data_IF_578261837600
#
_entry.id   IF_578261837600
#
_cell.length_a   1.000
_cell.length_b   1.000
_cell.length_c   1.000
_cell.angle_alpha   90.00
_cell.angle_beta   90.00
_cell.angle_gamma   90.00
#
_symmetry.space_group_name_H-M   'P 1'
#
loop_
_entity.id
_entity.type
_entity.pdbx_description
1 polymer ?
#
# COMPACT_ATOMS: atom_id res chain seq x y z
N UNK A 1 -19.27 5.81 -5.81
CA UNK A 1 -18.14 5.59 -6.62
C UNK A 1 -18.87 4.24 -6.97
N UNK A 2 -19.26 4.00 -8.37
CA UNK A 2 -20.36 3.22 -9.18
C UNK A 2 -19.57 1.89 -9.44
N UNK A 3 -18.31 1.66 -9.23
CA UNK A 3 -17.31 0.88 -8.79
C UNK A 3 -17.99 -0.57 -8.00
N UNK A 4 -18.31 0.16 -6.65
CA UNK A 4 -18.16 -0.34 -5.60
C UNK A 4 -19.79 -1.47 -5.57
N UNK A 5 -20.45 -0.53 -6.13
CA UNK A 5 -21.69 -1.47 -6.33
C UNK A 5 -22.01 -2.73 -7.30
N UNK A 6 -20.69 -3.22 -7.93
CA UNK A 6 -20.39 -4.64 -8.63
C UNK A 6 -19.71 -5.76 -7.67
N UNK A 7 -19.55 -5.06 -6.64
CA UNK A 7 -19.34 -6.34 -5.04
C UNK A 7 -20.28 -6.68 -4.72
N UNK A 8 -20.59 -7.89 -4.33
CA UNK A 8 -21.19 -8.62 -3.73
C UNK A 8 -21.04 -8.02 -2.00
N UNK A 9 -22.10 -7.72 -1.43
CA UNK A 9 -22.54 -7.32 -0.29
C UNK A 9 -22.08 -7.62 0.73
N UNK A 10 -21.57 -8.85 0.99
CA UNK A 10 -21.14 -9.46 2.09
C UNK A 10 -20.00 -9.12 2.04
N UNK A 11 -18.75 -9.13 0.62
CA UNK A 11 -17.84 -8.96 0.43
C UNK A 11 -17.17 -7.44 1.19
N UNK A 12 -18.21 -6.70 0.68
CA UNK A 12 -18.01 -5.19 0.62
C UNK A 12 -18.39 -4.81 2.25
N UNK A 13 -19.20 -5.78 3.02
CA UNK A 13 -19.08 -5.10 4.27
C UNK A 13 -18.11 -5.92 5.15
N UNK A 14 -17.74 -7.00 4.83
CA UNK A 14 -16.25 -7.38 5.33
C UNK A 14 -15.31 -6.51 5.05
N UNK A 15 -15.00 -5.86 4.38
CA UNK A 15 -13.91 -4.97 3.40
C UNK A 15 -14.17 -3.80 4.04
N UNK A 16 -15.02 -3.44 4.05
CA UNK A 16 -15.64 -1.99 4.58
C UNK A 16 -14.97 -2.05 6.30
N UNK A 17 -15.50 -3.37 6.93
CA UNK A 17 -15.46 -3.16 8.40
C UNK A 17 -14.03 -2.84 8.83
N UNK A 18 -13.49 -3.55 7.86
CA UNK A 18 -11.76 -4.02 7.91
C UNK A 18 -11.13 -1.96 7.68
N UNK A 19 -11.70 -1.05 6.90
CA UNK A 19 -10.59 -0.05 5.98
C UNK A 19 -11.48 0.54 7.75
N UNK A 20 -12.48 0.78 8.04
CA UNK A 20 -13.31 1.76 9.11
C UNK A 20 -12.59 1.38 10.81
N UNK A 21 -11.80 0.23 10.73
CA UNK A 21 -11.51 -0.14 11.91
C UNK A 21 -9.78 0.14 11.28
N UNK A 22 -9.41 -0.08 10.50
CA UNK A 22 -7.91 0.74 10.28
C UNK A 22 -7.74 1.98 10.48
N UNK A 23 -9.17 2.42 10.09
CA UNK A 23 -9.00 4.34 10.02
C UNK A 23 -9.62 4.84 11.40
N UNK A 24 -10.32 4.31 12.05
CA UNK A 24 -10.52 5.23 13.37
C UNK A 24 -8.74 4.44 14.16
N UNK A 25 -8.48 2.92 13.87
CA UNK A 25 -7.61 3.35 14.92
C UNK A 25 -6.52 4.37 14.93
N UNK A 26 -6.09 4.39 13.27
CA UNK A 26 -5.05 5.57 13.04
C UNK A 26 -5.46 7.32 13.57
N UNK A 27 -6.96 7.05 13.20
CA UNK A 27 -7.72 8.78 13.97
C UNK A 27 -7.27 8.61 15.48
N UNK A 28 -7.45 7.40 16.40
CA UNK A 28 -6.74 7.64 17.90
C UNK A 28 -5.71 8.02 18.14
N UNK A 29 -5.29 7.13 17.23
CA UNK A 29 -3.07 7.81 16.88
C UNK A 29 -2.71 9.44 16.98
N UNK A 30 -3.80 9.55 15.74
CA UNK A 30 -3.52 11.19 15.32
C UNK A 30 -3.88 12.05 16.45
N UNK A 31 -4.90 11.77 17.46
CA UNK A 31 -5.87 12.77 18.31
C UNK A 31 -4.83 12.71 19.66
N UNK A 32 -4.14 11.33 19.65
CA UNK A 32 -2.98 11.35 20.54
C UNK A 32 -2.18 12.08 20.49
N UNK A 33 -1.31 12.03 19.09
CA UNK A 33 -0.20 12.83 18.83
C UNK A 33 -0.14 14.45 18.94
N UNK A 34 -1.44 14.63 18.00
CA UNK A 34 -1.62 16.01 18.24
C UNK A 34 -1.82 16.53 20.04
N UNK A 35 -2.42 15.99 20.37
CA UNK A 35 -2.30 16.38 22.20
C UNK A 35 -1.21 16.57 22.88
N UNK A 36 -0.57 15.41 22.41
CA UNK A 36 1.25 15.73 23.29
C UNK A 36 2.23 16.83 22.47
N UNK A 37 1.30 17.05 20.98
CA UNK A 37 2.26 18.43 20.38
C UNK A 37 2.19 19.60 20.89
N UNK A 38 0.12 19.60 20.90
CA UNK A 38 -0.35 20.81 21.94
C UNK A 38 0.51 20.94 23.14
N UNK A 39 0.97 19.99 24.29
CA UNK A 39 1.35 19.67 25.34
C UNK A 39 3.02 20.94 25.29
N UNK A 40 3.61 20.24 23.97
CA UNK A 40 5.34 20.87 23.98
C UNK A 40 5.43 22.03 23.32
N UNK A 41 4.33 22.36 22.21
CA UNK A 41 4.40 23.72 22.01
C UNK A 41 3.59 24.60 22.43
N UNK A 42 3.13 24.43 23.53
CA UNK A 42 2.30 25.35 24.99
C UNK A 42 3.71 25.93 25.75
N UNK A 43 4.50 24.47 26.18
CA UNK A 43 5.66 24.54 26.99
C UNK A 43 6.58 25.41 26.06
N UNK A 44 6.29 25.62 24.75
CA UNK A 44 7.85 26.32 24.01
C UNK A 44 7.42 27.69 23.52
N UNK A 45 6.23 28.38 23.84
CA UNK A 45 5.81 29.64 23.43
C UNK A 45 5.59 30.19 22.30
N UNK A 46 4.84 28.55 21.42
CA UNK A 46 5.18 28.62 19.86
C UNK A 46 3.88 29.68 19.46
N UNK A 47 3.82 30.78 18.68
CA UNK A 47 2.52 31.17 18.24
C UNK A 47 1.44 30.31 17.72
N UNK A 48 0.26 30.90 18.24
CA UNK A 48 -1.13 30.10 17.85
C UNK A 48 -1.39 29.77 16.50
N UNK A 49 -0.77 30.65 15.40
CA UNK A 49 -1.31 30.59 14.33
C UNK A 49 -0.06 29.31 13.60
N UNK A 50 1.13 28.58 14.03
CA UNK A 50 1.42 28.10 13.33
C UNK A 50 1.35 26.96 14.27
N UNK A 51 0.52 26.61 15.04
CA UNK A 51 -0.15 25.24 15.78
C UNK A 51 -1.00 24.78 14.74
N UNK A 52 -1.95 25.97 14.83
CA UNK A 52 -3.45 25.78 13.37
C UNK A 52 -3.21 25.58 12.55
N UNK A 53 -1.86 25.68 11.83
CA UNK A 53 -1.29 25.66 10.41
C UNK A 53 -0.59 24.16 10.50
N UNK A 54 -0.06 23.70 11.08
CA UNK A 54 0.41 22.40 11.71
C UNK A 54 -0.59 21.07 11.72
N UNK A 55 -1.54 21.42 12.54
CA UNK A 55 -2.67 20.64 13.06
C UNK A 55 -3.25 20.30 11.53
N UNK A 56 -3.84 20.98 10.58
CA UNK A 56 -4.19 21.51 9.52
C UNK A 56 -3.57 20.23 8.55
N UNK A 57 -2.03 20.45 8.59
CA UNK A 57 -1.23 19.90 7.53
C UNK A 57 -1.33 18.26 7.99
N UNK A 58 -1.14 18.23 9.25
CA UNK A 58 -1.39 16.75 9.66
C UNK A 58 -2.42 15.98 9.47
N UNK A 59 -3.62 16.51 9.32
CA UNK A 59 -4.91 16.47 9.20
C UNK A 59 -5.01 15.63 7.71
N UNK A 60 -4.94 16.91 7.26
CA UNK A 60 -5.03 16.62 5.46
C UNK A 60 -3.92 15.57 4.75
N UNK A 61 -2.80 15.58 5.42
CA UNK A 61 -1.99 14.55 5.03
C UNK A 61 -2.76 13.11 5.30
N UNK A 62 -2.57 13.03 6.56
CA UNK A 62 -3.53 11.61 7.13
C UNK A 62 -5.02 11.23 6.45
N UNK A 63 -5.49 12.46 6.26
CA UNK A 63 -7.03 11.80 5.58
C UNK A 63 -6.53 11.79 4.09
N UNK A 64 -5.95 12.15 3.31
CA UNK A 64 -5.21 11.63 1.56
C UNK A 64 -4.59 10.36 1.81
N UNK A 65 -3.54 10.32 2.62
CA UNK A 65 -3.22 8.98 2.66
C UNK A 65 -4.32 7.72 3.13
N UNK A 66 -5.52 7.91 3.64
CA UNK A 66 -6.55 6.72 4.30
C UNK A 66 -6.84 6.82 2.91
N UNK A 67 -7.49 7.93 2.19
CA UNK A 67 -8.46 7.84 1.04
C UNK A 67 -7.78 7.00 0.08
N UNK A 68 -6.71 7.33 -0.09
CA UNK A 68 -5.49 6.51 -1.11
C UNK A 68 -5.76 4.88 -0.75
N UNK A 69 -5.09 4.56 0.52
CA UNK A 69 -5.47 3.33 1.08
C UNK A 69 -6.57 2.93 0.56
N UNK A 70 -7.61 3.01 1.08
CA UNK A 70 -8.94 3.14 0.94
C UNK A 70 -9.28 2.62 -0.47
N UNK A 71 -9.39 3.68 -1.08
CA UNK A 71 -9.28 3.27 -3.22
C UNK A 71 -8.45 2.17 -3.27
N UNK A 72 -7.13 2.28 -2.75
CA UNK A 72 -6.42 0.69 -3.52
C UNK A 72 -7.19 -0.70 -3.04
N UNK A 73 -7.76 -0.82 -1.43
CA UNK A 73 -7.92 -1.81 -0.88
C UNK A 73 -10.00 -2.13 -1.86
N UNK A 74 -10.24 -1.18 -2.17
CA UNK A 74 -11.70 -0.85 -2.97
C UNK A 74 -11.21 -1.70 -4.46
N UNK A 75 -10.26 -1.27 -4.95
CA UNK A 75 -9.63 -2.02 -6.16
C UNK A 75 -9.50 -3.54 -5.99
N UNK A 76 -8.03 -4.06 -5.40
CA UNK A 76 -8.12 -5.18 -4.98
C UNK A 76 -9.07 -6.26 -4.35
N UNK A 77 -10.27 -5.34 -3.79
CA UNK A 77 -11.37 -5.97 -3.67
C UNK A 77 -12.35 -6.49 -5.14
N UNK A 78 -12.35 -5.44 -5.88
CA UNK A 78 -12.69 -5.33 -7.00
C UNK A 78 -12.11 -6.89 -7.82
N UNK A 79 -10.86 -6.68 -8.67
CA UNK A 79 -9.90 -7.68 -8.50
C UNK A 79 -10.20 -9.42 -8.42
N UNK A 80 -10.25 -9.67 -7.41
CA UNK A 80 -10.53 -10.47 -6.57
C UNK A 80 -11.91 -11.43 -6.68
N UNK A 81 -12.83 -10.16 -7.00
CA UNK A 81 -14.89 -10.75 -7.44
C UNK A 81 -14.10 -11.09 -8.93
N UNK A 82 -13.87 -9.82 -9.56
CA UNK A 82 -13.14 -10.89 -11.28
C UNK A 82 -12.77 -12.29 -10.89
N UNK A 83 -12.00 -12.33 -10.46
CA UNK A 83 -11.05 -13.79 -10.61
C UNK A 83 -12.35 -14.66 -9.86
N UNK A 84 -12.85 -14.25 -8.67
CA UNK A 84 -13.64 -15.74 -8.26
C UNK A 84 -14.92 -15.69 -9.22
N UNK A 85 -15.46 -14.87 -9.71
CA UNK A 85 -16.42 -15.10 -11.00
C UNK A 85 -15.98 -15.75 -12.65
N UNK A 86 -14.63 -15.57 -12.70
CA UNK A 86 -13.62 -16.28 -13.63
C UNK A 86 -13.50 -18.11 -12.80
N UNK A 87 -12.94 -17.88 -11.67
CA UNK A 87 -13.37 -19.30 -11.29
C UNK A 87 -14.24 -20.32 -11.34
N UNK A 88 -15.68 -19.77 -11.12
CA UNK A 88 -16.95 -20.48 -10.74
C UNK A 88 -16.96 -20.68 -12.33
N UNK A 89 -17.10 -19.55 -13.30
CA UNK A 89 -17.13 -19.97 -14.78
C UNK A 89 -16.13 -21.25 -15.10
N UNK A 90 -14.76 -21.16 -15.19
CA UNK A 90 -14.52 -22.32 -15.23
C UNK A 90 -14.76 -24.01 -14.15
N UNK A 91 -14.84 -23.93 -13.40
CA UNK A 91 -15.90 -24.63 -13.11
C UNK A 91 -16.86 -25.27 -13.62
N UNK A 92 -17.58 -24.68 -14.12
CA UNK A 92 -18.76 -24.88 -14.99
C UNK A 92 -18.68 -25.39 -16.48
N UNK A 93 -16.73 -25.21 -16.61
CA UNK A 93 -16.33 -25.24 -17.93
C UNK A 93 -16.10 -27.14 -17.98
N UNK A 94 -15.16 -27.62 -16.72
CA UNK A 94 -14.44 -28.70 -16.05
C UNK A 94 -15.90 -29.53 -16.34
N UNK A 95 -17.27 -29.47 -14.99
CA UNK A 95 -17.88 -30.20 -15.10
C UNK A 95 -18.65 -30.76 -16.35
N UNK A 96 -18.59 -29.85 -17.52
CA UNK A 96 -18.87 -30.46 -18.97
C UNK A 96 -18.21 -31.67 -19.48
N UNK A 97 -17.54 -32.71 -19.04
CA UNK A 97 -17.07 -33.52 -19.77
C UNK A 97 -18.39 -35.19 -19.84
N UNK A 98 -18.49 -35.09 -20.97
CA UNK A 98 -19.91 -35.52 -21.44
C UNK A 98 -19.52 -37.12 -21.03
N UNK A 99 -20.28 -37.31 -19.59
CA UNK A 99 -20.70 -38.56 -19.74
C UNK A 99 -22.05 -38.96 -20.20
N UNK A 100 -22.30 -39.45 -21.65
CA UNK A 100 -22.90 -39.69 -22.38
C UNK A 100 -24.01 -38.98 -22.94
N UNK A 101 -24.30 -39.34 -24.64
CA UNK A 101 -24.87 -38.76 -25.41
C UNK A 101 -26.33 -39.14 -25.34
N UNK A 102 -26.85 -37.84 -25.26
CA UNK A 102 -29.17 -38.09 -25.78
C UNK A 102 -29.12 -36.45 -26.40
N UNK A 103 -29.96 -36.46 -27.20
CA UNK A 103 -30.16 -35.79 -28.56
C UNK A 103 -30.66 -34.21 -28.38
N UNK A 104 -30.77 -34.01 -26.91
CA UNK A 104 -31.62 -32.53 -26.94
C UNK A 104 -30.59 -31.55 -26.38
N UNK A 105 -29.29 -32.37 -26.59
CA UNK A 105 -28.07 -31.20 -26.00
C UNK A 105 -27.67 -30.17 -26.83
N UNK A 106 -27.87 -30.09 -28.32
CA UNK A 106 -27.54 -28.98 -29.33
C UNK A 106 -28.42 -27.67 -28.50
N UNK A 107 -29.22 -27.53 -28.72
CA UNK A 107 -29.92 -26.00 -28.20
C UNK A 107 -29.23 -25.56 -27.14
N UNK A 108 -29.15 -26.90 -25.89
CA UNK A 108 -28.87 -26.12 -24.52
C UNK A 108 -27.41 -25.90 -24.67
N UNK A 109 -26.38 -26.69 -25.18
CA UNK A 109 -25.49 -26.29 -25.60
C UNK A 109 -25.09 -24.86 -26.10
N UNK A 110 -25.53 -24.30 -27.21
CA UNK A 110 -25.52 -23.11 -28.01
C UNK A 110 -25.84 -22.10 -26.93
N UNK A 111 -26.99 -22.32 -26.07
CA UNK A 111 -28.28 -21.39 -25.07
C UNK A 111 -26.89 -21.50 -24.39
N UNK A 112 -26.26 -22.13 -23.88
CA UNK A 112 -24.63 -21.99 -22.49
C UNK A 112 -23.77 -21.37 -23.00
N UNK A 113 -22.95 -21.70 -23.97
CA UNK A 113 -21.80 -20.96 -24.76
C UNK A 113 -22.13 -19.72 -24.85
N UNK A 114 -23.32 -19.14 -25.32
CA UNK A 114 -23.54 -17.64 -25.40
C UNK A 114 -23.94 -16.78 -24.36
N UNK A 115 -24.45 -17.94 -23.16
CA UNK A 115 -24.54 -17.49 -21.91
C UNK A 115 -22.96 -17.21 -20.98
N UNK A 116 -22.02 -18.38 -21.30
CA UNK A 116 -20.66 -17.79 -20.65
C UNK A 116 -19.81 -16.89 -21.51
N UNK A 117 -20.20 -16.72 -22.61
CA UNK A 117 -19.95 -15.58 -23.76
C UNK A 117 -19.78 -14.15 -23.28
N UNK A 118 -21.49 -14.33 -22.95
CA UNK A 118 -21.64 -12.89 -22.10
C UNK A 118 -20.98 -12.23 -21.03
N UNK A 119 -21.10 -13.36 -20.02
CA UNK A 119 -20.83 -13.17 -19.00
C UNK A 119 -19.33 -12.90 -19.21
N UNK A 120 -18.36 -13.62 -19.89
CA UNK A 120 -16.91 -13.02 -20.13
C UNK A 120 -16.85 -11.87 -20.66
N UNK A 121 -17.19 -11.20 -21.89
CA UNK A 121 -17.52 -10.01 -21.90
C UNK A 121 -17.78 -9.08 -20.81
N UNK A 122 -18.77 -9.18 -20.00
CA UNK A 122 -18.86 -8.68 -18.71
C UNK A 122 -17.79 -8.61 -17.98
N UNK A 123 -17.28 -9.43 -17.88
CA UNK A 123 -16.11 -9.68 -16.93
C UNK A 123 -14.77 -8.65 -17.14
N UNK A 124 -14.34 -8.48 -18.81
CA UNK A 124 -13.93 -8.07 -19.41
C UNK A 124 -13.96 -6.42 -19.46
N UNK A 125 -15.37 -6.66 -19.69
CA UNK A 125 -15.57 -4.54 -19.18
C UNK A 125 -15.32 -4.46 -18.12
N UNK A 126 -15.72 -4.70 -16.57
CA UNK A 126 -15.71 -5.01 -15.40
C UNK A 126 -14.23 -4.74 -15.03
N UNK A 127 -13.23 -5.73 -15.78
CA UNK A 127 -11.83 -5.37 -15.93
C UNK A 127 -10.96 -4.28 -16.10
N UNK A 128 -11.84 -4.08 -16.99
CA UNK A 128 -11.21 -2.32 -17.93
C UNK A 128 -11.63 -1.40 -17.25
N UNK A 129 -12.76 -1.22 -16.87
CA UNK A 129 -13.60 -0.17 -15.75
C UNK A 129 -12.48 0.21 -14.25
N UNK A 130 -12.25 -1.29 -14.01
CA UNK A 130 -11.38 -1.35 -12.35
C UNK A 130 -9.76 -0.65 -13.36
N UNK A 131 -9.13 -1.10 -14.14
CA UNK A 131 -7.80 -0.94 -14.68
C UNK A 131 -7.67 0.52 -14.52
N UNK A 132 -8.80 1.55 -15.84
CA UNK A 132 -9.13 2.56 -15.86
C UNK A 132 -8.89 3.37 -14.57
N UNK A 133 -9.66 3.12 -13.73
CA UNK A 133 -9.74 3.31 -12.09
C UNK A 133 -8.29 3.54 -11.27
N UNK A 134 -7.74 2.20 -11.85
CA UNK A 134 -6.07 1.99 -11.20
C UNK A 134 -5.12 3.37 -11.65
N UNK A 135 -5.43 3.52 -12.96
CA UNK A 135 -4.65 4.72 -13.92
C UNK A 135 -5.18 5.73 -13.19
N UNK A 136 -6.38 6.15 -13.05
CA UNK A 136 -6.61 7.39 -12.68
C UNK A 136 -6.18 7.89 -11.21
N UNK A 137 -6.45 6.79 -10.09
CA UNK A 137 -6.09 7.08 -8.54
C UNK A 137 -3.94 6.92 -9.55
N UNK A 138 -3.34 6.50 -9.54
CA UNK A 138 -2.18 6.75 -10.33
C UNK A 138 -2.04 8.28 -10.39
N UNK A 139 -2.68 8.75 -11.36
CA UNK A 139 -2.26 9.69 -11.91
C UNK A 139 -2.90 11.24 -10.82
N UNK A 140 -4.03 11.09 -9.51
CA UNK A 140 -4.43 12.08 -8.62
C UNK A 140 -3.50 12.22 -7.65
N UNK A 141 -3.09 10.71 -7.06
CA UNK A 141 -2.77 10.58 -6.52
C UNK A 141 -0.70 10.86 -6.34
N UNK A 142 -0.47 10.69 -7.39
CA UNK A 142 0.72 10.60 -7.75
C UNK A 142 1.75 11.61 -6.92
N UNK A 143 1.81 13.14 -6.98
CA UNK A 143 1.95 14.31 -6.48
C UNK A 143 1.87 13.76 -4.80
N UNK A 144 0.66 13.53 -3.90
CA UNK A 144 0.57 13.17 -3.06
C UNK A 144 1.56 11.69 -2.39
N UNK A 145 1.31 10.96 -3.26
CA UNK A 145 2.09 10.29 -2.71
C UNK A 145 3.82 10.07 -2.90
N UNK A 146 4.55 10.63 -3.78
CA UNK A 146 5.30 11.28 -3.62
C UNK A 146 5.86 12.23 -2.62
N UNK A 147 4.82 12.77 -2.25
CA UNK A 147 5.81 14.03 -0.98
C UNK A 147 5.37 13.24 0.21
N UNK A 148 4.39 12.01 0.82
CA UNK A 148 4.01 11.24 1.58
C UNK A 148 5.53 10.34 1.59
N UNK A 149 5.85 9.62 0.45
CA UNK A 149 7.20 8.94 0.46
C UNK A 149 8.43 10.00 1.10
N UNK A 150 8.80 11.22 0.63
CA UNK A 150 9.71 11.64 0.77
C UNK A 150 9.67 12.04 2.58
N UNK A 151 9.03 12.42 3.04
CA UNK A 151 8.07 12.96 4.14
C UNK A 151 8.77 11.63 5.05
N UNK A 152 8.21 10.55 4.63
CA UNK A 152 8.12 9.26 5.55
C UNK A 152 9.46 8.78 5.73
N UNK A 153 10.40 9.45 4.59
CA UNK A 153 11.87 8.65 4.29
C UNK A 153 12.59 9.38 5.38
N UNK A 154 12.49 11.19 5.24
CA UNK A 154 13.01 11.97 6.11
C UNK A 154 13.15 11.45 7.78
N UNK A 155 11.98 11.27 7.99
CA UNK A 155 11.23 11.19 8.99
C UNK A 155 11.80 9.99 9.68
N UNK A 156 11.84 8.75 9.12
CA UNK A 156 12.76 7.54 9.65
C UNK A 156 14.45 7.70 9.83
N UNK A 157 14.82 8.45 8.91
CA UNK A 157 16.32 8.79 9.27
C UNK A 157 16.50 9.39 10.43
N UNK A 158 15.79 10.85 10.04
CA UNK A 158 15.86 12.13 11.38
C UNK A 158 15.66 11.11 13.20
N UNK A 159 14.69 10.33 12.76
CA UNK A 159 14.04 10.10 13.99
C UNK A 159 15.00 8.72 14.59
N UNK A 160 15.62 7.67 13.54
CA UNK A 160 16.90 6.40 13.88
C UNK A 160 18.03 7.19 14.14
N UNK A 161 18.70 8.94 13.49
CA UNK A 161 19.85 9.31 14.06
C UNK A 161 19.57 9.77 15.12
N UNK A 162 18.48 9.87 15.74
CA UNK A 162 18.11 10.82 17.07
C UNK A 162 18.57 9.65 17.89
N UNK A 163 17.52 8.36 17.96
CA UNK A 163 17.93 8.10 18.87
C UNK A 163 19.68 7.14 18.84
N UNK A 164 20.09 7.12 17.57
CA UNK A 164 21.88 7.12 17.80
C UNK A 164 22.60 7.65 18.53
N UNK A 165 22.27 9.14 18.31
CA UNK A 165 23.13 10.63 18.90
C UNK A 165 22.58 10.22 20.74
N UNK A 166 21.48 10.13 20.73
CA UNK A 166 20.90 9.34 22.31
C UNK A 166 21.82 8.23 23.28
N UNK A 167 21.74 7.33 22.21
CA UNK A 167 22.71 6.74 22.98
C UNK A 167 23.99 6.10 23.18
N UNK A 168 24.23 6.92 22.58
CA UNK A 168 26.06 7.00 22.64
C UNK A 168 25.98 8.33 23.49
N UNK A 169 25.23 9.37 23.95
CA UNK A 169 25.32 10.02 24.75
C UNK A 169 25.35 9.64 26.57
N UNK A 170 24.61 8.61 26.32
CA UNK A 170 24.26 7.75 28.12
C UNK A 170 25.10 6.59 28.32
N UNK A 171 26.09 6.35 28.83
CA UNK A 171 26.96 5.22 28.93
C UNK A 171 26.10 4.15 28.88
N UNK A 172 25.16 3.39 28.16
CA UNK A 172 24.35 2.11 28.01
C UNK A 172 23.77 1.89 29.05
N UNK A 173 23.17 2.96 30.21
CA UNK A 173 22.60 2.75 31.80
C UNK A 173 21.04 3.16 31.85
N UNK A 174 20.00 2.76 31.43
CA UNK A 174 18.94 2.60 32.11
C UNK A 174 18.27 3.94 30.93
N UNK A 175 17.17 3.05 29.96
CA UNK A 175 15.64 3.00 30.56
C UNK A 175 15.10 3.91 31.88
N UNK A 176 15.31 5.01 31.58
CA UNK A 176 14.65 6.34 31.79
C UNK A 176 14.12 6.68 30.37
N UNK A 177 13.30 6.10 29.73
CA UNK A 177 12.25 6.89 28.85
C UNK A 177 12.03 8.22 29.37
N UNK A 178 13.31 8.96 29.42
CA UNK A 178 13.04 10.43 29.05
C UNK A 178 11.25 10.83 28.45
N UNK A 179 10.20 11.70 28.57
CA UNK A 179 9.16 11.06 27.72
C UNK A 179 9.40 11.61 26.48
N UNK A 180 10.29 12.65 25.82
CA UNK A 180 10.54 13.20 24.85
C UNK A 180 11.23 11.95 23.72
N UNK A 181 11.98 10.88 24.52
CA UNK A 181 12.85 9.60 24.12
C UNK A 181 11.70 8.90 23.36
N UNK A 182 10.50 9.15 24.05
CA UNK A 182 9.38 7.98 23.96
C UNK A 182 9.17 8.20 23.39
N UNK A 183 8.31 9.32 22.59
CA UNK A 183 8.03 9.87 22.04
C UNK A 183 8.41 9.93 20.41
N UNK A 184 9.90 9.99 20.28
CA UNK A 184 10.34 9.93 19.14
C UNK A 184 10.72 8.43 18.42
N UNK A 185 10.87 7.55 19.86
CA UNK A 185 10.59 6.42 18.81
C UNK A 185 8.84 5.89 18.95
N UNK A 186 7.91 5.85 19.57
CA UNK A 186 6.83 6.30 18.61
C UNK A 186 6.75 6.54 17.42
N UNK A 187 7.18 7.58 17.22
CA UNK A 187 6.60 8.51 16.10
C UNK A 187 7.41 7.91 15.22
N UNK A 188 8.74 7.10 14.85
CA UNK A 188 9.87 6.56 14.36
C UNK A 188 9.07 5.63 13.52
N UNK A 189 8.53 4.26 14.91
CA UNK A 189 7.35 2.96 14.81
C UNK A 189 6.43 3.82 13.63
N UNK A 190 5.86 4.71 13.84
CA UNK A 190 4.22 4.85 13.33
C UNK A 190 4.90 5.15 11.98
N UNK A 191 5.97 5.74 11.78
CA UNK A 191 6.30 6.19 10.10
C UNK A 191 6.87 4.36 9.53
N UNK A 192 7.54 4.27 9.98
CA UNK A 192 7.71 2.49 9.28
C UNK A 192 6.37 2.03 9.02
N UNK A 193 5.19 1.81 10.39
CA UNK A 193 4.37 0.69 9.96
C UNK A 193 3.58 1.44 8.96
N UNK A 194 3.77 3.16 8.52
CA UNK A 194 3.23 3.50 7.51
C UNK A 194 3.46 3.54 6.03
N UNK A 195 5.01 3.54 6.11
CA UNK A 195 5.20 2.93 5.32
C UNK A 195 5.00 1.59 4.91
N UNK A 196 5.27 0.48 5.84
CA UNK A 196 4.96 -0.90 5.22
C UNK A 196 3.66 -1.15 4.85
N UNK A 197 2.94 -0.27 5.33
CA UNK A 197 1.23 -0.40 4.78
C UNK A 197 0.90 -0.29 3.58
N UNK A 198 1.34 1.20 3.64
CA UNK A 198 1.58 1.05 2.08
C UNK A 198 1.40 0.68 0.54
N UNK A 199 3.20 0.31 1.55
CA UNK A 199 3.84 -1.04 0.34
C UNK A 199 2.92 -2.42 0.37
N UNK A 200 2.19 -2.63 1.45
CA UNK A 200 1.98 -3.87 1.05
C UNK A 200 0.33 -3.74 0.63
N UNK A 201 -0.81 -2.81 0.70
CA UNK A 201 -1.69 -2.14 0.18
C UNK A 201 -1.26 -2.37 -1.23
N UNK A 202 -0.59 -1.96 -1.55
CA UNK A 202 -0.14 -1.33 -3.08
C UNK A 202 0.27 -3.14 -3.71
N UNK A 203 1.21 -3.77 -3.00
CA UNK A 203 2.00 -5.16 -4.09
C UNK A 203 0.68 -5.98 -3.44
N UNK A 204 0.09 -6.16 -2.54
CA UNK A 204 -1.04 -7.06 -2.84
C UNK A 204 -2.25 -7.17 -3.81
N UNK A 205 -2.60 -5.14 -3.93
CA UNK A 205 -3.42 -4.97 -5.03
C UNK A 205 -3.09 -5.54 -6.21
N UNK A 206 -1.76 -5.15 -6.73
CA UNK A 206 -0.91 -5.36 -7.83
C UNK A 206 -1.02 -7.17 -8.10
N UNK A 207 -0.39 -7.86 -6.75
CA UNK A 207 -0.37 -9.31 -7.21
C UNK A 207 -1.97 -9.91 -7.13
N UNK A 208 -3.06 -9.51 -6.91
CA UNK A 208 -4.58 -9.78 -7.28
C UNK A 208 -4.94 -9.37 -8.92
N UNK A 209 -4.54 -8.08 -9.32
CA UNK A 209 -4.52 -8.38 -10.49
C UNK A 209 -3.67 -9.08 -11.77
N UNK A 210 -2.57 -9.46 -11.18
CA UNK A 210 -2.17 -10.37 -11.60
C UNK A 210 -2.37 -11.90 -11.86
N UNK A 211 -2.87 -12.20 -10.29
CA UNK A 211 -3.85 -13.89 -10.46
C UNK A 211 -4.47 -13.93 -11.43
N UNK A 212 -5.70 -12.94 -12.05
CA UNK A 212 -6.61 -12.80 -13.19
C UNK A 212 -6.28 -13.30 -14.37
N UNK A 213 -4.35 -13.10 -14.63
CA UNK A 213 -3.81 -13.36 -15.72
C UNK A 213 -3.64 -14.59 -15.55
N UNK A 214 -3.32 -15.18 -14.61
CA UNK A 214 -3.33 -17.16 -14.46
C UNK A 214 -4.48 -17.48 -14.41
N UNK A 215 -5.40 -17.41 -13.61
CA UNK A 215 -6.36 -18.03 -13.53
C UNK A 215 -7.50 -18.20 -15.25
N UNK A 216 -7.39 -16.31 -15.96
CA UNK A 216 -7.29 -16.93 -17.51
C UNK A 216 -6.71 -17.64 -18.50
N UNK A 217 -5.50 -17.93 -18.07
CA UNK A 217 -4.78 -18.85 -18.50
C UNK A 217 -4.81 -20.73 -18.64
N UNK A 218 -5.17 -20.25 -16.86
CA UNK A 218 -5.54 -22.21 -16.89
C UNK A 218 -7.20 -22.34 -17.67
N UNK A 219 -8.00 -21.70 -17.80
CA UNK A 219 -9.35 -21.28 -18.20
C UNK A 219 -9.39 -21.79 -19.68
N UNK A 220 -7.85 -21.08 -20.57
CA UNK A 220 -7.98 -21.11 -22.22
C UNK A 220 -7.11 -22.25 -22.44
N UNK A 221 -6.77 -22.73 -21.41
CA UNK A 221 -6.19 -24.42 -21.53
C UNK A 221 -7.59 -25.70 -21.68
N UNK A 222 -8.16 -25.15 -20.58
CA UNK A 222 -9.70 -25.94 -20.86
C UNK A 222 -10.33 -26.00 -21.40
N UNK A 223 -10.57 -24.85 -22.26
CA UNK A 223 -11.62 -24.73 -22.60
C UNK A 223 -11.44 -25.39 -24.03
N UNK A 224 -13.04 -26.18 -24.80
CA UNK A 224 -12.79 -26.50 -25.76
C UNK A 224 -13.28 -26.06 -27.22
N UNK A 225 -14.19 -24.93 -26.95
CA UNK A 225 -15.14 -24.27 -27.60
C UNK A 225 -14.02 -23.12 -28.39
N UNK A 226 -13.94 -22.85 -29.58
CA UNK A 226 -13.58 -21.91 -30.51
C UNK A 226 -13.70 -20.39 -30.15
N UNK A 227 -14.94 -20.28 -30.02
CA UNK A 227 -15.51 -18.96 -29.69
C UNK A 227 -15.07 -18.82 -28.30
N UNK A 228 -15.05 -19.24 -27.44
CA UNK A 228 -15.01 -19.01 -25.88
C UNK A 228 -13.34 -18.94 -26.18
N UNK A 229 -12.22 -19.67 -26.44
CA UNK A 229 -10.91 -19.14 -27.05
C UNK A 229 -10.66 -18.14 -27.19
N UNK A 230 -11.31 -17.73 -28.05
CA UNK A 230 -11.22 -16.25 -28.83
C UNK A 230 -11.46 -15.16 -27.95
N UNK A 231 -12.57 -15.00 -27.06
CA UNK A 231 -13.12 -14.30 -26.06
C UNK A 231 -11.90 -13.98 -24.96
N UNK A 232 -11.63 -15.28 -24.18
CA UNK A 232 -10.51 -15.26 -23.56
C UNK A 232 -8.71 -14.96 -24.09
N UNK A 233 -8.63 -15.39 -25.17
CA UNK A 233 -7.30 -14.62 -25.72
C UNK A 233 -7.48 -13.45 -26.12
N UNK A 234 -8.69 -12.55 -25.89
CA UNK A 234 -8.96 -11.38 -26.39
C UNK A 234 -8.65 -10.29 -24.79
N UNK A 235 -9.35 -11.20 -23.86
CA UNK A 235 -9.56 -10.83 -22.72
C UNK A 235 -7.81 -10.46 -22.06
N UNK A 236 -7.31 -11.91 -22.16
CA UNK A 236 -5.49 -12.14 -21.91
C UNK A 236 -4.88 -11.21 -22.70
N UNK A 237 -4.95 -10.75 -23.57
CA UNK A 237 -4.36 -9.29 -24.56
C UNK A 237 -4.34 -7.87 -23.31
N UNK A 238 -5.62 -8.25 -23.29
CA UNK A 238 -5.93 -6.81 -22.76
C UNK A 238 -6.07 -6.51 -21.27
N UNK A 239 -5.63 -7.98 -20.85
CA UNK A 239 -4.68 -7.84 -19.41
C UNK A 239 -3.30 -7.48 -19.64
N UNK A 240 -3.00 -8.17 -20.64
CA UNK A 240 -1.12 -7.93 -20.70
C UNK A 240 -1.23 -6.37 -20.89
N UNK A 241 -2.08 -5.80 -21.67
CA UNK A 241 -1.84 -4.17 -22.19
C UNK A 241 -2.63 -3.21 -21.38
N UNK A 242 -3.23 -3.86 -20.08
CA UNK A 242 -3.33 -3.24 -18.46
C UNK A 242 -2.90 -3.85 -17.38
N UNK A 243 -1.56 -2.82 -17.77
CA UNK A 243 -0.75 -3.01 -16.26
C UNK A 243 -1.14 -2.54 -15.39
N UNK A 244 -1.37 -2.85 -14.30
CA UNK A 244 -2.58 -2.60 -12.96
C UNK A 244 -1.39 -2.82 -11.99
N UNK A 245 -0.95 -1.75 -12.01
CA UNK A 245 0.34 -1.45 -11.22
C UNK A 245 0.19 0.04 -10.84
N UNK A 246 0.59 0.47 -9.03
CA UNK A 246 0.33 1.43 -8.15
C UNK A 246 1.76 2.21 -8.49
N UNK A 247 1.47 3.52 -9.10
CA UNK A 247 2.30 4.08 -9.01
C UNK A 247 2.82 5.57 -8.40
N UNK A 248 3.71 6.27 -8.45
CA UNK A 248 3.99 7.48 -7.53
C UNK A 248 4.65 8.48 -8.74
N UNK A 249 4.26 9.25 -10.00
CA UNK A 249 5.11 9.70 -10.62
C UNK A 249 5.78 8.93 -11.80
N UNK A 250 6.05 7.71 -11.75
CA UNK A 250 6.61 6.03 -12.69
C UNK A 250 7.37 5.51 -11.59
N UNK A 251 7.35 5.88 -10.46
CA UNK A 251 7.79 4.82 -9.11
C UNK A 251 6.27 3.77 -9.12
N UNK A 252 6.93 2.53 -9.03
CA UNK A 252 6.02 1.74 -8.90
C UNK A 252 6.33 1.59 -7.55
N UNK A 253 4.80 1.44 -6.60
CA UNK A 253 4.91 1.30 -4.99
C UNK A 253 5.49 -0.30 -4.58
N UNK A 254 5.72 -0.82 -4.45
CA UNK A 254 5.91 -2.49 -4.69
C UNK A 254 7.19 -3.09 -3.34
N UNK A 255 7.06 -4.32 -3.33
CA UNK A 255 8.37 -4.75 -2.22
C UNK A 255 9.23 -4.59 -2.60
N UNK A 256 10.18 -3.97 -3.95
CA UNK A 256 11.14 -4.10 -4.33
C UNK A 256 11.50 -2.40 -4.47
N UNK A 257 10.53 -1.78 -3.82
CA UNK A 257 10.33 -0.27 -3.66
C UNK A 257 10.83 0.26 -2.05
N UNK A 258 9.87 -1.01 -1.16
CA UNK A 258 10.36 -1.17 -0.24
C UNK A 258 12.18 -1.44 0.32
N UNK A 259 12.27 -2.70 -0.47
CA UNK A 259 13.77 -2.94 -0.38
C UNK A 259 14.54 -2.21 -0.84
N UNK A 260 14.45 -1.14 -1.54
CA UNK A 260 15.34 0.03 -1.72
C UNK A 260 15.59 0.92 -0.76
N UNK A 261 14.22 1.25 -0.62
CA UNK A 261 14.31 2.19 0.58
C UNK A 261 14.94 1.87 1.96
N UNK A 262 15.09 0.57 2.42
CA UNK A 262 15.87 0.05 3.48
C UNK A 262 16.93 0.36 3.01
N UNK A 263 17.56 -0.21 2.26
CA UNK A 263 18.94 -0.05 2.14
C UNK A 263 19.64 1.33 2.02
N UNK A 264 18.58 1.75 1.51
CA UNK A 264 18.83 3.61 1.17
C UNK A 264 19.09 3.80 3.02
N UNK A 265 17.91 3.83 3.78
CA UNK A 265 17.66 4.53 4.85
C UNK A 265 19.39 3.84 6.14
N UNK A 266 19.27 2.33 5.43
CA UNK A 266 20.86 1.84 6.40
C UNK A 266 22.14 2.52 5.86
N UNK A 267 22.30 2.70 4.28
CA UNK A 267 23.36 3.41 4.15
C UNK A 267 23.37 4.64 4.49
N UNK A 268 22.39 5.83 4.75
CA UNK A 268 21.81 6.68 5.08
C UNK A 268 22.52 6.82 7.05
N UNK A 269 22.14 6.14 7.52
CA UNK A 269 22.32 5.77 8.84
C UNK A 269 23.91 5.15 9.21
N UNK A 270 24.31 4.71 8.39
CA UNK A 270 25.98 4.37 8.15
C UNK A 270 26.70 5.14 7.87
N UNK A 271 26.32 6.02 7.39
CA UNK A 271 27.00 7.10 6.99
C UNK A 271 27.03 7.93 8.01
N UNK A 272 25.75 8.77 8.47
CA UNK A 272 25.88 9.56 9.99
C UNK A 272 26.49 9.30 11.00
N UNK A 273 25.90 7.70 11.54
CA UNK A 273 26.97 7.52 12.59
C UNK A 273 28.58 6.92 12.26
N UNK A 274 29.23 7.17 10.92
CA UNK A 274 30.42 7.74 10.64
C UNK A 274 31.14 8.90 11.01
N UNK A 275 30.11 9.91 10.38
CA UNK A 275 30.13 10.96 10.83
C UNK A 275 30.24 11.40 12.56
N UNK A 276 29.03 10.54 13.28
CA UNK A 276 29.17 11.68 14.57
C UNK A 276 30.31 10.66 15.27
N UNK A 277 31.07 9.03 14.81
CA UNK A 277 31.96 8.73 15.63
C UNK A 277 33.38 10.04 15.36
N UNK A 278 33.37 10.12 14.20
CA UNK A 278 35.07 10.75 14.14
C UNK A 278 34.31 12.29 14.60
N UNK A 279 33.11 12.80 14.68
CA UNK A 279 32.98 14.22 15.94
C UNK A 279 33.60 13.92 17.26
N UNK A 280 32.83 12.72 17.91
CA UNK A 280 33.24 12.59 18.93
C UNK A 280 35.01 12.32 19.29
N UNK A 281 35.60 11.70 18.53
CA UNK A 281 37.14 11.46 18.25
C UNK A 281 38.14 12.96 18.22
N UNK A 282 37.44 13.74 17.68
CA UNK A 282 37.95 15.29 17.37
C UNK A 282 37.81 15.99 18.71
N UNK A 283 36.49 15.85 19.54
CA UNK A 283 36.22 16.40 20.89
C UNK A 283 37.17 16.01 22.08
N UNK A 284 37.23 14.37 22.07
CA UNK A 284 38.31 14.17 22.90
C UNK A 284 39.70 14.69 22.65
N UNK A 285 40.23 14.62 22.12
CA UNK A 285 41.67 15.44 20.93
C UNK A 285 41.52 16.74 21.92
N UNK A 286 40.57 17.32 21.21
CA UNK A 286 40.78 18.81 21.65
C UNK A 286 40.70 18.89 23.21
N UNK A 287 39.45 17.95 23.89
CA UNK A 287 39.46 18.15 25.70
C UNK A 287 41.35 17.89 26.20
N UNK A 288 42.03 16.70 25.56
CA UNK A 288 43.00 16.42 25.99
C UNK A 288 43.87 17.44 25.72
N UNK A 289 44.10 18.18 24.79
CA UNK A 289 44.98 18.99 24.73
C UNK A 289 44.82 20.31 25.47
N UNK A 290 43.73 20.70 25.99
CA UNK A 290 43.22 21.69 26.34
C UNK A 290 44.19 21.70 28.14
N UNK A 291 43.67 20.31 28.30
CA UNK A 291 44.07 20.09 29.84
C UNK A 291 46.02 20.17 30.07
N UNK A 292 46.77 19.85 28.48
CA UNK A 292 48.46 19.95 28.88
C UNK A 292 48.97 20.89 28.50
N UNK A 293 47.92 22.20 28.26
CA UNK A 293 48.51 23.63 28.01
C UNK A 293 47.80 24.18 29.42
N UNK A 294 47.42 23.74 30.40
CA UNK A 294 47.28 24.50 31.98
C UNK A 294 48.34 23.61 32.67
#
# INVERSE_FOLDING_TARGET
MEISSTLPPELYQKLSRLIYAKDIFGLFYLIGKLFAFYILFYMAEVGISYIIFEVYTVLVVFTMDMLYMNCVCTLKACFKEINNNLLHMQAFIVNNEPCVPILPMMFCYGQRNAFLIMNLKALKKQHLMVSNTVQMLNTIFSLQLLATIVIIFAEIIFGLYFHVVQYNRYDGFFINLDEEIGLIFLETIYYVTKMALLVWTCETGKNQAQEIRTTIHDVLIISRDEQIKNELQLFSLQILHCKNTFSAKGLNVDATFLATLVGAITTYMLILLQFLVISQACDEKSAINGTRIM
#
